data_IF_037635527714
#
_entry.id   IF_037635527714
#
_cell.length_a   1.000
_cell.length_b   1.000
_cell.length_c   1.000
_cell.angle_alpha   90.00
_cell.angle_beta   90.00
_cell.angle_gamma   90.00
#
_symmetry.space_group_name_H-M   'P 1'
#
loop_
_entity.id
_entity.type
_entity.pdbx_description
1 polymer ?
#
# COMPACT_ATOMS: atom_id res chain seq x y z
N UNK A 1 -9.59 20.05 18.53
CA UNK A 1 -9.76 18.82 19.53
C UNK A 1 -8.53 17.79 18.48
N UNK A 2 -7.94 17.80 19.64
CA UNK A 2 -7.47 16.07 19.05
C UNK A 2 -8.60 15.08 18.74
N UNK A 3 -8.79 14.62 17.90
CA UNK A 3 -9.58 13.17 17.59
C UNK A 3 -9.15 12.24 18.00
N UNK A 4 -9.64 11.88 19.10
CA UNK A 4 -9.35 10.11 19.94
C UNK A 4 -9.19 9.09 18.80
N UNK A 5 -7.81 8.63 18.66
CA UNK A 5 -7.68 7.86 17.76
C UNK A 5 -7.98 6.32 18.11
N UNK A 6 -8.55 5.31 17.70
CA UNK A 6 -9.60 3.91 18.17
C UNK A 6 -8.76 2.76 17.61
N UNK A 7 -7.73 3.44 16.53
CA UNK A 7 -6.73 1.88 16.50
C UNK A 7 -6.34 1.51 17.86
N UNK A 8 -5.50 0.01 17.70
CA UNK A 8 -4.91 -0.61 18.50
C UNK A 8 -3.48 0.07 18.55
N UNK A 9 -2.56 -0.53 19.24
CA UNK A 9 -1.27 0.16 19.33
C UNK A 9 -0.02 -0.76 19.57
N UNK A 10 1.01 -0.56 18.96
CA UNK A 10 1.74 -1.05 19.10
C UNK A 10 3.21 -0.26 19.56
N UNK A 11 4.12 -0.29 20.81
CA UNK A 11 4.85 0.30 21.53
C UNK A 11 6.14 -0.12 21.02
N UNK A 12 6.79 0.21 20.68
CA UNK A 12 8.38 0.26 20.17
C UNK A 12 9.04 0.45 20.38
N UNK A 13 10.74 -0.54 20.35
CA UNK A 13 12.01 0.09 20.75
C UNK A 13 12.56 1.14 20.44
N UNK A 14 13.57 1.73 21.06
CA UNK A 14 14.30 2.99 20.63
C UNK A 14 14.78 3.16 19.34
N UNK A 15 15.36 2.03 19.20
CA UNK A 15 15.73 1.73 17.86
C UNK A 15 14.82 1.38 16.29
N UNK A 16 13.53 1.30 16.80
CA UNK A 16 12.62 1.69 15.75
C UNK A 16 12.23 2.52 15.58
N UNK A 17 11.98 3.24 16.98
CA UNK A 17 11.79 4.78 16.99
C UNK A 17 12.43 5.70 16.07
N UNK A 18 14.25 5.37 16.37
CA UNK A 18 15.15 6.48 15.39
C UNK A 18 14.82 6.04 14.36
N UNK A 19 14.80 5.06 13.38
CA UNK A 19 14.49 4.29 12.10
C UNK A 19 13.40 4.80 11.73
N UNK A 20 12.34 4.69 12.21
CA UNK A 20 10.94 5.81 11.83
C UNK A 20 10.59 6.71 11.66
N UNK A 21 11.77 7.80 12.76
CA UNK A 21 11.97 9.18 12.87
C UNK A 21 12.97 9.70 11.55
N UNK A 22 13.51 8.48 11.19
CA UNK A 22 14.37 8.65 9.95
C UNK A 22 13.58 8.87 8.69
N UNK A 23 12.55 8.52 8.61
CA UNK A 23 11.32 8.28 7.17
C UNK A 23 11.64 6.37 7.59
N UNK A 24 12.28 5.91 8.12
CA UNK A 24 11.94 4.19 7.51
C UNK A 24 10.97 3.63 7.83
N UNK A 25 10.68 2.63 6.59
CA UNK A 25 9.32 2.44 6.79
C UNK A 25 8.21 1.77 7.35
N UNK A 26 9.62 0.31 7.88
CA UNK A 26 9.17 -0.45 8.48
C UNK A 26 9.59 -0.44 9.97
N UNK A 27 8.71 -1.92 10.54
CA UNK A 27 9.39 -2.05 11.94
C UNK A 27 8.98 -3.50 11.92
N UNK A 28 10.43 -3.94 12.36
CA UNK A 28 10.13 -5.61 12.97
C UNK A 28 9.77 -5.87 13.86
N UNK A 29 9.05 -6.62 13.99
CA UNK A 29 8.14 -8.11 14.92
C UNK A 29 8.91 -7.49 16.44
N UNK A 30 10.31 -7.89 16.53
CA UNK A 30 11.34 -7.85 17.36
C UNK A 30 11.46 -6.87 17.69
N UNK A 31 11.27 -5.29 17.08
CA UNK A 31 11.16 -4.01 17.80
C UNK A 31 9.97 -3.87 18.78
N UNK A 32 9.15 -4.54 18.42
CA UNK A 32 7.66 -4.33 19.51
C UNK A 32 7.90 -4.74 21.07
N UNK A 33 7.71 -4.00 21.92
CA UNK A 33 7.59 -3.60 23.19
C UNK A 33 6.29 -4.36 23.83
N UNK A 34 5.60 -3.74 23.12
CA UNK A 34 4.01 -3.72 23.62
C UNK A 34 2.99 -3.93 22.75
N UNK A 35 1.84 -4.59 22.79
CA UNK A 35 0.72 -4.59 21.60
C UNK A 35 -0.18 -4.45 22.78
N UNK A 36 -1.15 -2.86 22.63
CA UNK A 36 -2.66 -2.98 23.15
C UNK A 36 -3.90 -2.94 22.07
N UNK A 37 -5.12 -3.15 22.78
CA UNK A 37 -6.29 -3.94 21.52
C UNK A 37 -5.63 -4.81 21.07
N UNK A 38 -6.59 -5.32 19.94
CA UNK A 38 -6.93 -6.10 19.19
C UNK A 38 -6.52 -6.22 17.61
N UNK A 39 -4.83 -5.93 17.40
CA UNK A 39 -5.00 -5.75 16.37
C UNK A 39 -5.33 -7.09 14.86
N UNK A 40 -5.64 -6.58 13.88
CA UNK A 40 -5.75 -7.73 13.05
C UNK A 40 -5.13 -7.38 12.12
N UNK A 41 -5.02 -8.50 11.69
CA UNK A 41 -4.60 -9.14 9.96
C UNK A 41 -4.32 -8.32 9.12
N UNK A 42 -3.82 -7.25 8.77
CA UNK A 42 -3.32 -6.39 7.59
C UNK A 42 -4.53 -4.83 8.25
N UNK A 43 -5.02 -4.82 9.86
CA UNK A 43 -5.19 -3.23 10.16
C UNK A 43 -4.34 -2.41 10.03
N UNK A 44 -5.11 -1.32 10.71
CA UNK A 44 -3.94 0.15 11.04
C UNK A 44 -3.81 -0.25 12.70
N UNK A 45 -2.58 -0.07 12.88
CA UNK A 45 -2.35 0.33 14.13
C UNK A 45 -1.47 1.54 14.16
N UNK A 46 -1.77 2.28 15.64
CA UNK A 46 -0.74 3.33 15.59
C UNK A 46 0.67 2.98 16.45
N UNK A 47 1.46 3.72 16.08
CA UNK A 47 2.79 3.26 16.51
C UNK A 47 3.46 4.42 18.13
N UNK A 48 3.63 3.96 18.69
CA UNK A 48 4.27 5.02 19.97
C UNK A 48 5.72 4.09 20.39
N UNK A 49 6.44 5.55 20.82
CA UNK A 49 7.79 5.50 21.52
C UNK A 49 7.58 4.66 22.85
N UNK A 50 8.64 3.86 23.52
CA UNK A 50 8.39 3.77 25.28
C UNK A 50 8.11 4.41 26.12
N UNK A 51 8.36 6.36 25.24
CA UNK A 51 7.82 7.15 26.23
C UNK A 51 6.71 7.43 25.99
N UNK A 52 5.68 7.31 25.42
CA UNK A 52 4.51 7.47 25.25
C UNK A 52 4.05 8.46 23.63
N UNK A 53 5.35 8.84 22.78
CA UNK A 53 5.43 9.94 22.04
C UNK A 53 4.64 9.00 20.54
N UNK A 54 4.01 9.21 20.21
CA UNK A 54 3.17 8.63 18.45
C UNK A 54 4.28 8.85 17.70
N UNK A 55 4.35 8.00 16.75
CA UNK A 55 5.57 7.94 16.03
C UNK A 55 4.80 7.95 14.59
N UNK A 56 3.31 7.13 14.54
CA UNK A 56 3.04 7.16 13.24
C UNK A 56 1.22 6.46 12.91
N UNK A 57 1.36 5.46 11.80
CA UNK A 57 0.12 4.54 12.19
C UNK A 57 0.53 3.96 10.66
N UNK A 58 0.56 2.58 10.96
CA UNK A 58 1.14 1.58 9.62
C UNK A 58 -0.29 0.52 10.17
N UNK A 59 -0.01 -0.76 8.56
CA UNK A 59 -0.86 -1.79 8.53
C UNK A 59 0.03 -2.82 9.49
N UNK A 60 -0.30 -3.56 10.66
CA UNK A 60 0.10 -4.22 10.94
C UNK A 60 0.05 -5.89 10.48
N UNK A 61 1.02 -6.62 10.70
CA UNK A 61 1.23 -8.06 10.32
C UNK A 61 1.39 -9.16 11.29
N UNK A 62 0.27 -10.15 12.02
CA UNK A 62 0.63 -10.81 12.94
C UNK A 62 1.42 -11.70 12.54
N UNK A 63 1.87 -11.88 10.92
CA UNK A 63 2.67 -13.40 10.72
C UNK A 63 4.03 -12.96 9.99
N UNK A 64 4.57 -11.62 9.32
CA UNK A 64 5.39 -11.13 8.68
C UNK A 64 6.48 -10.92 9.70
N UNK A 65 7.64 -10.70 9.49
CA UNK A 65 8.83 -10.53 10.13
C UNK A 65 8.81 -9.07 10.54
N UNK A 66 8.19 -8.07 9.29
CA UNK A 66 7.60 -6.60 9.05
C UNK A 66 6.36 -6.77 9.81
N UNK A 67 6.63 -6.23 11.13
CA UNK A 67 4.88 -6.32 11.93
C UNK A 67 4.49 -5.23 11.84
N UNK A 68 4.76 -4.33 11.56
CA UNK A 68 4.19 -2.85 10.75
C UNK A 68 4.91 -2.17 9.66
N UNK A 69 3.89 -1.94 8.66
CA UNK A 69 4.61 -0.98 7.13
C UNK A 69 3.92 0.22 7.82
N UNK A 70 4.54 1.66 8.23
CA UNK A 70 4.14 3.15 8.32
C UNK A 70 3.78 3.23 7.16
N UNK A 71 2.20 3.96 7.40
CA UNK A 71 1.44 4.38 6.14
C UNK A 71 1.89 5.99 6.37
N UNK A 72 1.28 6.76 7.36
CA UNK A 72 1.51 8.35 7.79
C UNK A 72 2.29 8.46 8.97
N UNK A 73 2.49 9.63 9.34
CA UNK A 73 3.01 10.60 10.63
C UNK A 73 2.34 11.55 10.47
N UNK A 74 1.00 11.53 9.90
CA UNK A 74 0.12 12.58 10.51
C UNK A 74 -1.02 12.14 11.11
N UNK A 75 -1.16 12.39 12.26
CA UNK A 75 -2.01 11.99 13.44
C UNK A 75 -3.45 12.45 12.80
N UNK A 76 -3.73 13.43 11.94
CA UNK A 76 -5.39 13.77 11.54
C UNK A 76 -5.74 12.42 10.49
N UNK A 77 -4.71 11.64 9.54
CA UNK A 77 -5.45 10.93 8.70
C UNK A 77 -6.11 9.62 9.34
N UNK A 78 -7.27 9.23 8.94
CA UNK A 78 -7.98 8.69 9.03
C UNK A 78 -8.36 7.32 8.52
N UNK A 79 -7.78 7.18 7.36
CA UNK A 79 -6.89 5.86 6.27
C UNK A 79 -8.67 5.33 5.72
N UNK A 80 -9.76 6.68 5.45
CA UNK A 80 -10.84 6.16 4.61
C UNK A 80 -10.21 5.96 2.99
N UNK A 81 -11.24 5.57 2.11
CA UNK A 81 -10.74 5.72 0.70
C UNK A 81 -10.47 6.93 0.41
N UNK A 82 -10.70 8.31 0.57
CA UNK A 82 -10.07 9.11 -0.10
C UNK A 82 -8.61 9.59 0.21
N UNK A 83 -8.26 8.48 1.45
CA UNK A 83 -6.54 8.51 1.79
C UNK A 83 -6.22 7.51 0.99
N UNK A 84 -6.07 6.73 0.26
CA UNK A 84 -6.17 6.15 -0.80
C UNK A 84 -5.67 6.42 -1.99
N UNK A 85 -6.87 6.73 -2.57
CA UNK A 85 -7.49 7.78 -3.56
C UNK A 85 -6.34 9.21 -3.78
N UNK A 86 -5.44 9.63 -2.76
CA UNK A 86 -4.93 10.99 -2.99
C UNK A 86 -3.49 10.24 -3.08
N UNK A 87 -3.08 8.75 -2.10
CA UNK A 87 -1.90 8.39 -2.82
C UNK A 87 -1.40 7.92 -4.31
N UNK A 88 -2.47 7.22 -4.61
CA UNK A 88 -2.77 6.96 -6.02
C UNK A 88 -2.56 8.13 -6.94
N UNK A 89 -3.00 9.47 -6.75
CA UNK A 89 -3.22 10.65 -7.04
C UNK A 89 -1.57 11.26 -7.22
N UNK A 90 -1.05 11.15 -5.78
CA UNK A 90 0.51 11.61 -5.83
C UNK A 90 1.35 10.92 -6.54
N UNK A 91 1.35 9.24 -6.57
CA UNK A 91 2.14 8.48 -7.56
C UNK A 91 1.72 9.25 -9.13
N UNK A 92 0.91 8.91 -9.35
CA UNK A 92 0.61 9.32 -11.06
C UNK A 92 1.19 10.88 -11.04
N UNK A 93 0.95 11.68 -10.44
CA UNK A 93 1.65 13.25 -10.35
C UNK A 93 3.13 13.01 -10.74
N UNK A 94 3.40 12.62 -9.48
CA UNK A 94 4.95 12.91 -9.78
C UNK A 94 5.28 11.61 -10.64
N UNK A 95 4.97 10.83 -11.33
CA UNK A 95 5.16 10.26 -12.64
C UNK A 95 5.27 10.73 -13.77
N UNK A 96 4.08 11.70 -14.00
CA UNK A 96 3.71 12.32 -14.73
C UNK A 96 4.47 14.06 -14.67
N UNK A 97 5.57 14.30 -13.68
CA UNK A 97 6.09 15.12 -13.78
C UNK A 97 7.54 14.82 -14.06
N UNK A 98 8.14 13.30 -13.79
CA UNK A 98 9.52 13.35 -14.09
C UNK A 98 9.78 12.23 -15.38
N UNK A 99 8.39 11.54 -16.06
CA UNK A 99 8.58 10.75 -17.18
C UNK A 99 8.01 11.21 -18.37
N UNK A 100 8.52 11.49 -19.69
CA UNK A 100 8.18 11.92 -20.39
C UNK A 100 7.06 11.36 -21.25
N UNK A 101 6.61 9.44 -20.96
CA UNK A 101 5.23 9.08 -21.06
C UNK A 101 4.82 8.19 -20.20
N UNK A 102 3.71 8.13 -19.94
CA UNK A 102 3.06 6.83 -19.07
C UNK A 102 2.76 5.68 -19.69
N UNK A 103 3.05 5.77 -20.74
CA UNK A 103 2.46 4.31 -22.00
C UNK A 103 3.27 2.82 -21.24
N UNK A 104 4.27 2.89 -20.87
CA UNK A 104 5.45 1.58 -20.14
C UNK A 104 6.04 2.01 -19.24
N UNK A 105 5.41 1.91 -18.30
CA UNK A 105 6.12 2.41 -16.93
C UNK A 105 5.60 1.61 -15.55
N UNK A 106 6.44 1.87 -14.15
CA UNK A 106 5.98 1.59 -13.12
C UNK A 106 5.23 2.79 -12.52
N UNK A 107 3.83 2.71 -12.26
CA UNK A 107 3.21 3.22 -12.00
C UNK A 107 2.74 4.08 -10.19
N UNK A 108 3.05 2.57 -9.43
CA UNK A 108 3.23 2.27 -7.91
C UNK A 108 4.33 1.45 -7.58
N UNK A 109 5.17 2.32 -6.76
CA UNK A 109 6.51 1.83 -6.32
C UNK A 109 6.05 1.60 -4.45
N UNK A 110 5.41 0.59 -3.97
CA UNK A 110 5.31 0.42 -2.50
C UNK A 110 5.21 1.58 -1.76
N UNK A 111 6.08 1.20 -1.07
CA UNK A 111 6.39 2.20 0.25
C UNK A 111 6.81 3.77 -0.62
N UNK A 112 7.75 3.48 -1.89
CA UNK A 112 8.10 5.05 -1.94
C UNK A 112 6.82 5.90 -2.47
N UNK A 113 5.85 5.13 -2.49
CA UNK A 113 4.51 5.87 -3.14
C UNK A 113 3.62 5.73 -1.81
N UNK A 114 4.08 5.34 -0.15
CA UNK A 114 3.29 5.13 0.49
C UNK A 114 1.90 4.63 0.45
N UNK A 115 2.36 3.33 -0.64
CA UNK A 115 0.80 2.20 -0.70
C UNK A 115 2.24 0.95 -0.80
N UNK A 116 2.19 0.44 1.00
CA UNK A 116 3.07 -0.68 1.45
C UNK A 116 3.07 -1.73 0.51
N UNK A 117 4.32 -2.14 -0.13
CA UNK A 117 3.77 -3.51 -1.07
C UNK A 117 2.96 -4.03 -1.98
N UNK A 118 2.84 -2.81 -2.59
CA UNK A 118 1.66 -2.75 -4.32
C UNK A 118 2.85 -2.22 -4.61
N UNK A 119 3.08 -3.28 -6.30
CA UNK A 119 3.69 -2.59 -7.42
C UNK A 119 2.32 -2.75 -8.65
N UNK A 120 2.54 -1.35 -9.50
CA UNK A 120 1.77 -1.54 -10.11
C UNK A 120 2.51 -0.72 -11.77
N UNK A 121 2.65 -1.81 -12.49
CA UNK A 121 2.78 -1.20 -13.66
C UNK A 121 2.11 -1.66 -14.79
N UNK A 122 2.42 0.06 -15.38
CA UNK A 122 1.78 0.12 -16.95
C UNK A 122 2.40 -0.74 -18.39
N UNK A 123 1.17 -1.35 -18.86
CA UNK A 123 1.78 -1.72 -20.01
C UNK A 123 0.98 -1.10 -21.34
N UNK A 124 1.23 -0.03 -22.10
CA UNK A 124 0.43 0.24 -23.19
C UNK A 124 -1.24 0.56 -22.27
N UNK A 125 -2.28 0.12 -22.30
CA UNK A 125 -3.14 -0.11 -22.30
C UNK A 125 -3.78 -0.93 -21.12
N UNK A 126 -2.73 -1.87 -20.43
CA UNK A 126 -3.44 -3.14 -19.16
C UNK A 126 -2.23 -2.57 -17.93
N UNK A 127 -2.83 -2.86 -16.70
CA UNK A 127 -1.98 -2.38 -15.31
C UNK A 127 -1.75 -3.68 -15.34
N UNK A 128 -0.50 -3.96 -14.39
CA UNK A 128 -0.15 -5.21 -13.83
C UNK A 128 0.20 -5.06 -12.59
N UNK A 129 -0.61 -5.53 -11.45
CA UNK A 129 -0.32 -5.43 -9.89
C UNK A 129 0.45 -6.38 -9.78
N UNK A 130 1.28 -6.11 -8.44
CA UNK A 130 1.25 -7.23 -7.59
C UNK A 130 1.42 -6.79 -6.14
N UNK A 131 0.27 -7.58 -4.83
CA UNK A 131 -0.07 -6.69 -3.64
C UNK A 131 1.03 -8.04 -2.52
N UNK A 132 1.86 -7.84 -2.09
CA UNK A 132 2.60 -8.47 -0.48
C UNK A 132 2.07 -8.12 0.43
N UNK A 133 1.28 -7.08 0.82
CA UNK A 133 1.13 -6.43 2.09
C UNK A 133 -0.47 -6.66 2.40
N UNK A 134 -1.03 -7.50 3.40
CA UNK A 134 -1.97 -7.83 3.74
C UNK A 134 -2.91 -6.42 4.27
N UNK A 135 -2.10 -5.72 4.27
CA UNK A 135 -3.51 -3.88 4.62
C UNK A 135 -3.88 -3.80 3.12
N UNK A 136 -2.67 -3.79 2.13
CA UNK A 136 -2.64 -3.14 1.01
C UNK A 136 -3.89 -3.86 0.48
N UNK A 137 -3.38 -5.60 0.31
CA UNK A 137 -4.70 -6.17 -0.10
C UNK A 137 -6.15 -6.16 0.17
N UNK A 138 -6.12 -5.41 1.54
CA UNK A 138 -7.25 -5.33 2.06
C UNK A 138 -8.37 -4.08 1.37
N UNK A 139 -7.29 -3.00 1.36
CA UNK A 139 -7.82 -1.91 0.43
C UNK A 139 -7.64 -1.57 -0.98
N UNK A 140 -7.28 -3.11 -1.57
CA UNK A 140 -6.76 -3.23 -3.01
C UNK A 140 -8.07 -2.12 -3.93
N UNK A 141 -9.27 -2.81 -3.45
CA UNK A 141 -10.54 -2.33 -4.16
C UNK A 141 -10.47 -1.10 -4.67
N UNK A 142 -10.49 -0.01 -3.73
CA UNK A 142 -10.40 1.29 -3.39
C UNK A 142 -8.92 2.12 -4.77
N UNK A 143 -7.41 1.24 -4.27
CA UNK A 143 -6.66 1.59 -5.12
C UNK A 143 -6.72 1.19 -6.78
N UNK A 144 -7.34 -0.07 -7.12
CA UNK A 144 -7.05 -0.13 -8.67
C UNK A 144 -8.39 0.65 -9.26
N UNK A 145 -9.71 0.92 -8.71
CA UNK A 145 -10.57 1.84 -9.07
C UNK A 145 -10.23 3.33 -9.46
N UNK A 146 -9.68 4.08 -8.29
CA UNK A 146 -9.01 4.79 -8.32
C UNK A 146 -7.44 5.24 -9.41
N UNK A 147 -6.91 4.26 -9.54
CA UNK A 147 -5.63 3.95 -10.79
C UNK A 147 -6.62 4.51 -11.74
N UNK A 148 -7.21 3.05 -12.33
CA UNK A 148 -8.00 3.16 -13.59
C UNK A 148 -8.93 5.06 -13.90
N UNK A 149 -9.34 5.50 -12.78
CA UNK A 149 -10.57 6.59 -12.67
C UNK A 149 -9.15 7.94 -13.11
N UNK A 150 -8.07 7.91 -12.87
CA UNK A 150 -7.25 9.05 -12.46
C UNK A 150 -6.08 8.78 -13.99
N UNK A 151 -5.68 7.54 -14.37
CA UNK A 151 -5.31 7.90 -15.60
C UNK A 151 -6.05 7.91 -16.39
N UNK A 152 -7.36 7.52 -16.68
CA UNK A 152 -8.65 7.71 -17.61
C UNK A 152 -8.87 9.15 -17.85
N UNK A 153 -8.81 10.31 -16.26
CA UNK A 153 -9.14 11.84 -16.61
C UNK A 153 -7.56 12.25 -16.83
N UNK A 154 -6.49 11.59 -16.99
CA UNK A 154 -5.49 12.06 -17.89
C UNK A 154 -4.70 11.94 -19.06
N UNK A 155 -6.30 11.19 -19.51
CA UNK A 155 -6.33 10.52 -21.40
C UNK A 155 -5.75 9.47 -21.37
N UNK A 156 -5.01 8.51 -20.55
CA UNK A 156 -4.54 7.46 -20.61
C UNK A 156 -5.51 6.26 -20.50
N UNK A 157 -5.81 5.64 -21.71
CA UNK A 157 -6.70 4.52 -21.81
C UNK A 157 -6.26 2.84 -20.82
N UNK A 158 -7.10 2.78 -20.21
CA UNK A 158 -7.52 1.38 -19.35
C UNK A 158 -7.79 0.13 -19.60
N UNK A 159 -7.10 -0.74 -20.59
CA UNK A 159 -8.68 -2.18 -20.75
C UNK A 159 -8.34 -2.51 -20.00
N UNK A 160 -7.66 -2.90 -18.76
CA UNK A 160 -7.63 -4.13 -17.70
C UNK A 160 -6.49 -3.46 -16.80
N UNK A 161 -6.66 -4.44 -15.69
CA UNK A 161 -5.83 -5.06 -14.39
C UNK A 161 -5.53 -6.00 -14.29
N UNK A 162 -4.03 -6.96 -14.46
CA UNK A 162 -3.80 -7.94 -14.22
C UNK A 162 -3.16 -8.37 -12.93
N UNK A 163 -3.88 -9.15 -11.54
CA UNK A 163 -3.60 -9.52 -10.79
C UNK A 163 -1.88 -10.54 -11.08
N UNK A 164 -0.82 -10.08 -10.67
CA UNK A 164 0.67 -11.17 -10.73
C UNK A 164 0.87 -11.70 -8.97
N UNK A 165 -0.34 -12.00 -8.08
CA UNK A 165 -0.22 -12.44 -6.84
C UNK A 165 0.26 -13.95 -6.59
N UNK A 166 1.10 -14.51 -7.13
CA UNK A 166 1.90 -15.88 -7.02
C UNK A 166 3.10 -16.01 -6.31
N UNK A 167 4.00 -14.90 -6.19
CA UNK A 167 5.20 -14.75 -4.89
C UNK A 167 4.83 -14.81 -3.84
N UNK A 168 6.20 -16.17 -3.77
CA UNK A 168 5.65 -16.87 -2.33
C UNK A 168 5.76 -16.33 -1.32
N UNK A 169 6.30 -14.46 -1.11
CA UNK A 169 6.04 -13.61 -0.03
C UNK A 169 4.63 -13.39 0.56
N UNK A 170 4.10 -13.68 -0.07
CA UNK A 170 1.79 -13.22 0.13
C UNK A 170 1.97 -14.37 0.76
N UNK A 171 2.59 -15.45 1.39
CA UNK A 171 2.17 -16.95 2.37
C UNK A 171 2.59 -16.54 3.79
N UNK A 172 3.50 -15.53 3.73
CA UNK A 172 4.60 -14.93 4.98
C UNK A 172 3.40 -13.81 5.62
N UNK A 173 2.57 -13.03 5.07
CA UNK A 173 1.22 -12.69 4.87
C UNK A 173 0.55 -12.88 5.01
N UNK A 174 -0.04 -14.88 5.21
CA UNK A 174 -1.19 -14.71 5.42
C UNK A 174 -1.67 -14.84 4.21
N UNK A 175 -1.37 -14.39 2.58
CA UNK A 175 -2.32 -14.23 1.70
C UNK A 175 -2.34 -15.31 0.77
N UNK A 176 -3.89 -15.31 -0.29
CA UNK A 176 -3.90 -16.77 -1.13
C UNK A 176 -2.89 -15.75 -2.24
N UNK A 177 -2.35 -17.20 -2.99
CA UNK A 177 -1.38 -17.24 -3.98
C UNK A 177 -2.53 -17.79 -5.36
N UNK A 178 -2.33 -16.41 -6.60
CA UNK A 178 -3.25 -16.11 -7.33
C UNK A 178 -2.57 -15.71 -8.55
N UNK A 179 -2.74 -15.29 -9.72
CA UNK A 179 -3.23 -14.80 -11.21
C UNK A 179 -4.29 -14.27 -12.00
N UNK A 180 -4.46 -13.40 -11.81
CA UNK A 180 -5.76 -13.44 -13.23
C UNK A 180 -5.83 -11.69 -13.66
N UNK A 181 -7.06 -11.79 -14.19
CA UNK A 181 -7.92 -10.53 -14.70
C UNK A 181 -8.17 -9.72 -13.09
N UNK A 182 -8.25 -8.74 -12.87
CA UNK A 182 -9.39 -8.28 -11.47
C UNK A 182 -10.27 -7.78 -12.15
N UNK A 183 -11.92 -8.12 -11.73
CA UNK A 183 -12.75 -8.69 -12.00
C UNK A 183 -13.39 -7.26 -11.59
N UNK A 184 -12.93 -6.30 -10.55
CA UNK A 184 -13.75 -4.82 -10.51
C UNK A 184 -13.68 -3.77 -11.44
N UNK A 185 -13.21 -4.32 -12.78
CA UNK A 185 -12.68 -3.50 -13.79
C UNK A 185 -13.16 -4.46 -15.12
N UNK A 186 -13.68 -4.20 -16.08
CA UNK A 186 -13.40 -4.28 -17.46
C UNK A 186 -12.32 -4.86 -17.72
N UNK A 187 -12.10 -6.38 -18.80
CA UNK A 187 -10.93 -6.21 -18.88
C UNK A 187 -11.19 -7.39 -20.57
N UNK A 188 -10.02 -7.67 -21.08
CA UNK A 188 -10.17 -8.38 -22.43
C UNK A 188 -10.08 -9.91 -21.95
N UNK A 189 -10.75 -10.55 -23.13
CA UNK A 189 -10.51 -11.99 -22.68
C UNK A 189 -9.37 -12.25 -22.78
N UNK A 190 -8.34 -12.12 -23.55
CA UNK A 190 -6.75 -12.17 -24.06
C UNK A 190 -5.99 -11.66 -22.81
N UNK A 191 -4.99 -12.69 -22.44
CA UNK A 191 -3.96 -11.85 -21.62
C UNK A 191 -2.99 -11.62 -22.29
N UNK A 192 -2.57 -11.51 -23.44
CA UNK A 192 -1.80 -11.08 -24.14
C UNK A 192 -1.87 -9.79 -24.79
N UNK A 193 -0.84 -8.85 -24.72
CA UNK A 193 -0.57 -7.82 -25.00
C UNK A 193 0.54 -7.07 -25.91
N UNK A 194 0.13 -6.10 -26.75
CA UNK A 194 1.03 -5.53 -27.48
C UNK A 194 1.54 -4.25 -27.16
N UNK A 195 3.31 -4.29 -26.93
CA UNK A 195 3.41 -2.65 -26.55
C UNK A 195 4.22 -2.23 -27.96
N UNK A 196 3.37 -1.09 -28.57
CA UNK A 196 3.83 -0.82 -29.34
C UNK A 196 4.98 0.87 -29.39
#
# INVERSE_FOLDING_TARGET
MKQERKFPAVTVTRKAENSIRQGHPWVYREEFTAVSGEPEQGGVCDVFSQKGAWLGAGFYSATSKIGLRILSDNANEDFSPAFFERRVKYALEYRRAVMDSLGCCRLVFGEADGLPGLTVDKFSNILVAQCLCGGTDGVKDTIYRALAQQLEAMGERVSGLYERNEAALRSLEGLPRYKGWYEGLPHPESTKTEIV
#
